data_IF_866857056810
#
_entry.id   IF_866857056810
#
_cell.length_a   1.000
_cell.length_b   1.000
_cell.length_c   1.000
_cell.angle_alpha   90.00
_cell.angle_beta   90.00
_cell.angle_gamma   90.00
#
_symmetry.space_group_name_H-M   'P 1'
#
loop_
_entity.id
_entity.type
_entity.pdbx_description
1 polymer ?
#
# COMPACT_ATOMS: atom_id res chain seq x y z
N UNK A 1 0.18 -19.45 35.61
CA UNK A 1 1.40 -19.56 34.46
C UNK A 1 2.68 -19.41 35.42
N UNK A 2 3.87 -20.56 35.17
CA UNK A 2 4.88 -19.98 35.37
C UNK A 2 5.48 -18.88 35.64
N UNK A 3 6.18 -17.89 36.28
CA UNK A 3 6.86 -16.59 36.29
C UNK A 3 7.82 -16.99 35.21
N UNK A 4 8.62 -18.34 34.50
CA UNK A 4 9.34 -18.61 33.73
C UNK A 4 8.86 -18.43 31.88
N UNK A 5 7.86 -19.25 32.18
CA UNK A 5 6.69 -18.60 30.94
C UNK A 5 6.61 -17.67 30.51
N UNK A 6 5.76 -16.59 31.76
CA UNK A 6 5.66 -15.38 31.40
C UNK A 6 6.52 -14.45 30.77
N UNK A 7 7.39 -14.49 31.77
CA UNK A 7 8.99 -14.02 31.34
C UNK A 7 9.41 -14.23 29.89
N UNK A 8 9.53 -15.78 29.76
CA UNK A 8 9.56 -15.78 27.63
C UNK A 8 8.69 -15.26 27.43
N UNK A 9 7.53 -15.51 27.34
CA UNK A 9 6.78 -14.85 26.54
C UNK A 9 6.56 -13.47 25.92
N UNK A 10 6.44 -12.50 27.28
CA UNK A 10 6.94 -11.20 27.14
C UNK A 10 8.31 -11.05 26.40
N UNK A 11 9.50 -11.54 26.73
CA UNK A 11 11.04 -11.43 26.11
C UNK A 11 10.75 -11.77 24.70
N UNK A 12 9.82 -12.64 24.03
CA UNK A 12 9.37 -13.07 22.68
C UNK A 12 8.27 -12.03 21.88
N UNK A 13 7.50 -11.23 23.26
CA UNK A 13 6.86 -10.34 22.48
C UNK A 13 7.98 -8.95 22.07
N UNK A 14 8.49 -8.86 23.42
CA UNK A 14 9.58 -7.67 23.34
C UNK A 14 10.50 -7.58 21.79
N UNK A 15 10.88 -9.03 21.49
CA UNK A 15 11.80 -8.95 20.07
C UNK A 15 11.28 -8.77 19.34
N UNK A 16 9.85 -8.44 18.83
CA UNK A 16 9.10 -8.11 17.95
C UNK A 16 8.59 -6.37 17.81
N UNK A 17 9.66 -5.76 18.92
CA UNK A 17 9.25 -4.19 19.04
C UNK A 17 10.45 -3.35 18.25
N UNK A 18 10.27 -3.68 16.70
CA UNK A 18 11.13 -2.62 15.67
C UNK A 18 10.43 -1.54 15.69
N UNK A 19 11.20 -0.68 15.74
CA UNK A 19 10.55 0.97 15.15
C UNK A 19 9.90 0.94 13.94
N UNK A 20 8.74 0.80 13.85
CA UNK A 20 8.20 0.11 11.96
C UNK A 20 8.11 1.59 11.48
N UNK A 21 9.38 2.08 10.96
CA UNK A 21 9.04 2.79 9.45
C UNK A 21 8.09 2.23 8.12
N UNK A 22 7.04 2.44 8.80
CA UNK A 22 5.84 1.77 7.92
C UNK A 22 4.70 2.96 7.04
N UNK A 23 4.68 2.65 5.94
CA UNK A 23 3.59 3.54 5.08
C UNK A 23 2.64 3.50 5.57
N UNK A 24 1.36 4.86 5.95
CA UNK A 24 -0.29 4.08 6.72
C UNK A 24 -0.78 4.09 5.33
N UNK A 25 -1.33 2.43 5.88
CA UNK A 25 -1.71 1.74 4.93
C UNK A 25 -3.10 2.06 4.58
N UNK A 26 -3.73 2.17 3.52
CA UNK A 26 -4.82 2.58 3.02
C UNK A 26 -5.42 0.87 2.32
N UNK A 27 -6.15 0.07 2.25
CA UNK A 27 -6.48 -0.75 1.86
C UNK A 27 -7.83 -0.27 0.84
N UNK A 28 -7.95 -1.02 -0.56
CA UNK A 28 -8.76 -1.46 -1.20
C UNK A 28 -9.51 -2.15 -1.05
N UNK A 29 -10.98 -1.55 -0.94
CA UNK A 29 -12.30 -2.67 0.25
C UNK A 29 -13.61 -2.55 -0.94
N UNK A 30 -12.79 -1.95 -2.40
CA UNK A 30 -14.49 -1.74 -3.02
C UNK A 30 -13.77 -0.87 -4.48
N UNK A 31 -14.12 -1.12 -5.09
CA UNK A 31 -13.24 -0.26 -6.52
C UNK A 31 -12.94 1.40 -6.61
N UNK A 32 -12.03 1.85 -7.10
CA UNK A 32 -11.87 2.93 -6.55
C UNK A 32 -11.89 3.95 -7.62
N UNK A 33 -13.48 3.67 -8.16
CA UNK A 33 -13.46 4.89 -9.69
C UNK A 33 -13.65 6.23 -9.37
N UNK A 34 -13.64 7.18 -9.95
CA UNK A 34 -13.59 8.59 -9.93
C UNK A 34 -14.97 9.53 -8.79
N UNK A 35 -15.59 8.26 -8.71
CA UNK A 35 -16.55 9.30 -8.32
C UNK A 35 -16.77 8.82 -6.67
N UNK A 36 -15.80 7.68 -6.43
CA UNK A 36 -15.44 6.78 -5.06
C UNK A 36 -14.03 6.28 -5.05
N UNK A 37 -13.16 7.74 -5.02
CA UNK A 37 -11.55 7.62 -4.97
C UNK A 37 -11.33 7.43 -3.26
N UNK A 38 -10.19 6.30 -3.26
CA UNK A 38 -9.49 6.30 -2.19
C UNK A 38 -9.16 7.70 -1.99
N UNK A 39 -9.01 8.25 -0.76
CA UNK A 39 -8.86 9.72 -0.08
C UNK A 39 -6.98 9.44 1.18
N UNK A 40 -6.54 9.62 0.76
CA UNK A 40 -5.23 10.56 1.11
C UNK A 40 -5.36 11.60 2.18
N UNK A 41 -5.49 11.74 3.39
CA UNK A 41 -5.80 12.24 4.11
C UNK A 41 -4.49 13.56 4.08
N UNK A 42 -3.22 13.21 3.82
CA UNK A 42 -2.36 14.50 3.96
C UNK A 42 -1.32 14.02 3.07
N UNK A 43 -1.24 14.41 1.84
CA UNK A 43 -0.41 14.37 0.71
C UNK A 43 0.79 14.16 1.00
N UNK A 44 1.78 14.93 2.21
CA UNK A 44 2.96 14.69 2.57
C UNK A 44 3.21 13.90 3.50
N UNK A 45 2.19 13.32 4.67
CA UNK A 45 2.58 12.41 5.15
C UNK A 45 2.51 10.80 4.58
N UNK A 46 3.26 10.10 4.41
CA UNK A 46 3.68 8.98 3.84
C UNK A 46 2.55 7.78 4.12
N UNK A 47 1.75 7.63 3.01
CA UNK A 47 0.69 6.48 2.55
C UNK A 47 0.86 5.42 1.69
N UNK A 48 0.47 4.66 1.82
CA UNK A 48 0.73 3.70 1.22
C UNK A 48 -0.82 2.77 0.49
N UNK A 49 -1.31 3.04 -0.41
CA UNK A 49 -2.38 2.47 -0.97
C UNK A 49 -2.55 1.07 -1.51
N UNK A 50 -3.32 -0.08 -0.96
CA UNK A 50 -2.79 -1.75 -1.51
C UNK A 50 -4.37 -1.27 -2.56
N UNK A 51 -3.82 -1.41 -3.76
CA UNK A 51 -5.19 -1.44 -4.47
C UNK A 51 -4.59 -2.96 -5.55
N UNK A 52 -6.04 -2.84 -6.27
CA UNK A 52 -6.22 -3.96 -7.02
C UNK A 52 -6.83 -3.81 -8.53
N UNK A 53 -6.02 -3.54 -10.09
CA UNK A 53 -7.04 -3.72 -11.15
C UNK A 53 -7.50 -4.88 -11.30
N UNK A 54 -8.90 -4.71 -11.87
CA UNK A 54 -9.49 -6.24 -11.76
C UNK A 54 -9.32 -6.37 -13.08
N UNK A 55 -9.37 -5.87 -14.30
CA UNK A 55 -9.31 -5.49 -15.36
C UNK A 55 -8.49 -4.80 -16.14
N UNK A 56 -8.37 -5.08 -17.94
CA UNK A 56 -7.76 -3.84 -18.25
C UNK A 56 -8.56 -2.68 -18.70
N UNK A 57 -9.44 -2.64 -18.06
CA UNK A 57 -10.95 -1.54 -18.59
C UNK A 57 -10.38 -0.62 -17.08
N UNK A 58 -10.40 -1.30 -16.14
CA UNK A 58 -10.38 -0.86 -14.47
C UNK A 58 -9.49 0.39 -14.56
N UNK A 59 -9.80 1.08 -13.85
CA UNK A 59 -9.11 2.80 -13.83
C UNK A 59 -9.40 2.92 -12.03
N UNK A 60 -8.34 2.78 -11.07
CA UNK A 60 -8.68 3.41 -10.05
C UNK A 60 -8.66 4.65 -10.00
N UNK A 61 -8.48 5.65 -8.61
CA UNK A 61 -8.34 6.85 -8.47
C UNK A 61 -8.15 6.59 -7.02
N UNK A 62 -6.70 7.63 -6.94
CA UNK A 62 -6.75 8.25 -5.37
C UNK A 62 -6.82 9.75 -5.11
N UNK A 63 -7.37 10.76 -4.75
CA UNK A 63 -7.81 11.35 -4.77
C UNK A 63 -6.78 12.14 -3.07
N UNK A 64 -6.25 13.32 -3.34
CA UNK A 64 -5.57 14.38 -2.34
C UNK A 64 -6.02 15.38 -2.30
N UNK A 65 -6.10 16.34 -1.26
CA UNK A 65 -6.30 18.12 -1.17
C UNK A 65 -4.91 18.13 -0.97
N UNK A 66 -4.58 19.23 -1.66
CA UNK A 66 -3.45 19.94 -1.47
C UNK A 66 -3.37 21.58 -1.97
N UNK A 67 -2.26 22.11 -1.62
CA UNK A 67 -2.15 23.71 -1.30
C UNK A 67 -1.13 23.92 -2.77
N UNK A 68 -1.10 25.31 -3.47
CA UNK A 68 -0.06 25.49 -3.96
C UNK A 68 0.89 26.09 -3.39
N UNK A 69 2.32 25.16 -4.13
CA UNK A 69 3.77 25.69 -3.75
C UNK A 69 3.82 24.22 -2.71
N UNK A 70 2.70 23.15 -2.28
CA UNK A 70 2.87 22.09 -1.51
C UNK A 70 3.71 21.32 -2.61
N UNK A 71 4.92 20.59 -1.88
CA UNK A 71 5.52 19.47 -2.66
C UNK A 71 4.77 18.29 -2.51
N UNK A 72 4.40 17.35 -3.54
CA UNK A 72 4.15 16.07 -3.35
C UNK A 72 5.42 15.08 -4.01
N UNK A 73 5.36 13.65 -3.84
CA UNK A 73 5.58 12.70 -3.98
C UNK A 73 4.68 11.23 -4.53
N UNK A 74 4.87 10.71 -5.45
CA UNK A 74 3.94 9.69 -5.94
C UNK A 74 4.86 8.88 -6.40
N UNK A 75 4.63 7.19 -5.83
CA UNK A 75 5.72 6.51 -6.22
C UNK A 75 4.74 4.79 -6.43
N UNK A 76 5.12 4.33 -7.41
CA UNK A 76 4.26 2.99 -8.09
C UNK A 76 5.15 1.99 -7.33
N UNK A 77 4.88 0.78 -6.91
CA UNK A 77 5.31 -0.77 -6.39
C UNK A 77 4.56 -1.39 -7.24
N UNK A 78 5.02 -2.47 -7.44
CA UNK A 78 4.47 -3.52 -7.88
C UNK A 78 4.88 -4.89 -7.30
N UNK A 79 4.29 -5.84 -6.00
CA UNK A 79 4.59 -6.23 -5.47
C UNK A 79 5.11 -7.82 -6.59
N UNK A 80 6.20 -8.78 -6.11
CA UNK A 80 6.98 -10.09 -7.28
C UNK A 80 6.25 -11.10 -5.73
N UNK A 81 5.27 -11.02 -7.01
CA UNK A 81 3.67 -12.05 -7.03
C UNK A 81 3.51 -13.19 -7.92
N UNK A 82 2.92 -13.87 -8.09
CA UNK A 82 2.17 -15.23 -8.93
C UNK A 82 1.05 -14.10 -9.84
N UNK A 83 1.04 -14.30 -11.06
CA UNK A 83 0.14 -13.57 -11.65
C UNK A 83 0.38 -11.78 -12.07
N UNK A 84 1.58 -11.14 -11.49
CA UNK A 84 1.58 -9.93 -11.67
C UNK A 84 2.78 -9.46 -12.56
N UNK A 85 3.31 -10.46 -13.05
CA UNK A 85 4.83 -10.62 -13.54
C UNK A 85 4.84 -9.37 -14.87
N UNK A 86 3.90 -9.98 -15.67
CA UNK A 86 3.39 -9.04 -16.38
C UNK A 86 2.67 -7.41 -16.36
N UNK A 87 2.27 -7.42 -15.20
CA UNK A 87 1.65 -6.27 -14.77
C UNK A 87 2.01 -4.97 -14.94
N UNK A 88 1.49 -4.07 -16.18
CA UNK A 88 2.28 -2.78 -16.41
C UNK A 88 1.78 -2.05 -16.44
N UNK A 89 1.01 -1.22 -15.21
CA UNK A 89 0.16 -0.15 -14.60
C UNK A 89 0.83 1.15 -15.13
N UNK A 90 0.18 2.41 -15.65
CA UNK A 90 0.34 3.90 -15.70
C UNK A 90 -0.43 4.43 -15.01
N UNK A 91 0.29 5.55 -14.39
CA UNK A 91 0.25 6.35 -13.31
C UNK A 91 -0.48 7.91 -13.87
N UNK A 92 -1.45 8.54 -13.61
CA UNK A 92 -1.68 9.90 -14.40
C UNK A 92 -2.17 10.82 -13.38
N UNK A 93 -0.94 11.44 -12.53
CA UNK A 93 -1.73 13.15 -11.85
C UNK A 93 -2.49 13.65 -12.40
N UNK A 94 -3.15 14.43 -11.90
CA UNK A 94 -4.48 15.10 -12.65
C UNK A 94 -4.50 16.15 -11.89
N UNK A 95 -5.33 17.12 -11.88
CA UNK A 95 -5.22 18.28 -11.08
C UNK A 95 -5.57 19.68 -11.52
N UNK A 96 -6.20 20.93 -10.73
CA UNK A 96 -5.97 22.31 -11.49
C UNK A 96 -4.94 22.55 -11.92
N UNK A 97 -4.16 23.35 -12.68
CA UNK A 97 -3.14 24.07 -13.31
C UNK A 97 -2.14 23.19 -13.69
N UNK A 98 -2.10 22.37 -13.75
CA UNK A 98 -1.67 20.96 -14.88
C UNK A 98 -1.98 21.72 -16.22
N UNK A 99 -0.91 21.92 -16.95
CA UNK A 99 -0.87 22.82 -18.54
C UNK A 99 -0.95 20.96 -20.05
N UNK A 100 -0.40 20.37 -19.02
CA UNK A 100 -0.59 18.99 -19.95
C UNK A 100 -1.74 18.31 -19.98
N UNK A 101 -2.19 18.06 -21.41
CA UNK A 101 -3.59 17.59 -21.54
C UNK A 101 -3.18 16.37 -22.27
N UNK A 102 -2.94 15.51 -21.22
CA UNK A 102 -2.68 13.57 -21.67
C UNK A 102 -3.46 13.12 -22.44
N UNK A 103 -3.37 12.23 -23.12
CA UNK A 103 -4.46 11.39 -23.89
C UNK A 103 -4.62 9.87 -22.75
N UNK A 104 -6.11 10.24 -22.58
CA UNK A 104 -6.10 9.00 -20.93
C UNK A 104 -7.70 8.45 -21.40
N UNK A 105 -7.62 6.68 -20.96
CA UNK A 105 -8.24 6.17 -21.52
C UNK A 105 -10.11 6.36 -20.65
N UNK A 106 -10.17 7.82 -20.02
CA UNK A 106 -11.31 8.28 -19.57
C UNK A 106 -11.32 9.65 -19.45
N UNK A 107 -12.27 10.50 -19.30
CA UNK A 107 -12.88 11.62 -19.57
C UNK A 107 -12.07 12.55 -18.39
N UNK A 108 -11.66 13.89 -18.49
CA UNK A 108 -11.29 14.63 -16.98
C UNK A 108 -12.46 15.93 -17.09
N UNK A 109 -12.33 16.44 -15.96
CA UNK A 109 -13.36 18.10 -16.19
C UNK A 109 -12.51 18.82 -17.08
N UNK A 110 -13.18 20.00 -17.56
CA UNK A 110 -12.25 20.27 -18.50
C UNK A 110 -11.32 21.71 -17.99
N UNK A 111 -11.49 21.48 -16.19
CA UNK A 111 -10.51 22.17 -15.50
C UNK A 111 -9.31 21.72 -15.31
N UNK A 112 -9.40 20.80 -15.93
CA UNK A 112 -8.26 19.95 -15.29
C UNK A 112 -7.41 19.51 -16.20
N UNK A 113 -6.11 18.96 -16.07
CA UNK A 113 -4.44 18.85 -16.88
C UNK A 113 -3.64 17.32 -15.99
N UNK A 114 -3.10 16.80 -16.72
CA UNK A 114 -2.95 15.44 -16.52
C UNK A 114 -1.22 15.23 -17.01
N UNK A 115 -0.92 14.48 -15.72
CA UNK A 115 0.61 14.24 -16.10
C UNK A 115 0.62 13.01 -16.51
N UNK A 116 0.87 12.18 -17.26
CA UNK A 116 1.08 10.16 -17.51
C UNK A 116 2.39 10.29 -17.22
N UNK A 117 2.81 8.84 -16.26
CA UNK A 117 3.66 8.47 -16.45
C UNK A 117 3.49 6.71 -17.09
N UNK A 118 4.31 6.18 -17.98
CA UNK A 118 4.11 4.97 -18.62
C UNK A 118 4.97 4.00 -17.56
N UNK A 119 4.78 3.04 -17.75
CA UNK A 119 5.70 1.72 -17.23
C UNK A 119 6.68 2.24 -17.77
N UNK A 120 7.62 1.88 -16.67
CA UNK A 120 9.04 2.16 -16.21
C UNK A 120 9.84 1.43 -16.09
N UNK A 121 11.54 1.20 -15.99
CA UNK A 121 12.09 0.99 -15.71
C UNK A 121 11.86 0.29 -14.33
N UNK A 122 12.01 -1.16 -13.85
CA UNK A 122 11.63 -1.98 -12.83
C UNK A 122 13.08 -2.53 -11.51
N UNK A 123 13.19 -1.61 -10.78
CA UNK A 123 13.91 -1.87 -10.10
C UNK A 123 13.65 -3.16 -8.37
N UNK A 124 14.46 -3.75 -8.47
CA UNK A 124 13.52 -4.82 -7.20
C UNK A 124 13.72 -3.95 -5.94
N UNK A 125 12.72 -3.96 -5.10
CA UNK A 125 12.97 -3.94 -3.77
C UNK A 125 12.50 -4.86 -3.10
N UNK A 126 13.41 -5.00 -1.65
CA UNK A 126 12.68 -5.82 -0.61
C UNK A 126 12.45 -5.12 0.21
N UNK A 127 10.82 -4.99 0.94
CA UNK A 127 10.50 -3.77 2.33
C UNK A 127 10.75 -5.31 3.54
N UNK A 128 11.39 -4.75 4.19
CA UNK A 128 11.52 -4.93 5.37
C UNK A 128 10.49 -5.47 6.54
N UNK A 129 9.58 -4.31 6.33
CA UNK A 129 8.64 -4.56 7.20
C UNK A 129 7.66 -5.20 7.35
N UNK A 130 6.96 -5.26 6.24
CA UNK A 130 6.14 -6.48 5.59
C UNK A 130 6.74 -7.73 5.21
N UNK A 131 7.81 -7.60 5.11
CA UNK A 131 8.65 -8.93 4.52
C UNK A 131 8.22 -8.94 2.94
N UNK A 132 7.82 -7.83 2.24
CA UNK A 132 7.46 -7.95 0.63
C UNK A 132 8.67 -7.40 -0.14
N UNK A 133 8.25 -8.97 -1.54
CA UNK A 133 9.24 -8.00 -2.41
C UNK A 133 8.24 -7.40 -3.21
N UNK A 134 9.00 -6.06 -4.12
CA UNK A 134 8.15 -5.01 -5.13
C UNK A 134 9.72 -4.87 -6.28
N UNK A 135 8.78 -4.14 -7.33
CA UNK A 135 9.40 -3.80 -8.28
C UNK A 135 9.21 -2.48 -8.05
N UNK A 136 10.19 -1.57 -7.71
CA UNK A 136 9.77 -0.03 -8.03
C UNK A 136 9.35 0.65 -9.34
N UNK A 137 8.61 0.81 -10.08
CA UNK A 137 8.36 1.11 -11.14
C UNK A 137 8.13 2.64 -11.64
N UNK A 138 7.29 3.58 -11.16
CA UNK A 138 7.25 5.14 -11.53
C UNK A 138 6.93 5.77 -10.41
N UNK A 139 7.96 6.75 -10.22
CA UNK A 139 7.79 7.79 -9.18
C UNK A 139 7.85 9.38 -10.29
N UNK A 140 7.12 10.11 -9.71
CA UNK A 140 7.05 12.27 -9.64
C UNK A 140 7.16 12.68 -8.11
N UNK A 141 8.12 13.93 -8.80
CA UNK A 141 7.92 14.78 -7.28
C UNK A 141 7.80 15.88 -8.23
N UNK A 142 7.23 16.68 -7.40
CA UNK A 142 7.25 17.81 -7.99
C UNK A 142 6.61 18.92 -6.99
N UNK A 143 6.07 20.27 -7.11
CA UNK A 143 5.09 21.09 -6.61
C UNK A 143 3.61 21.41 -7.18
N UNK A 144 3.11 21.62 -6.26
CA UNK A 144 1.27 21.85 -6.68
C UNK A 144 1.45 23.05 -7.40
N UNK A 145 0.75 22.81 -8.88
CA UNK A 145 0.44 24.82 -9.59
C UNK A 145 -0.32 25.28 -9.03
N UNK A 146 -1.77 24.64 -8.32
CA UNK A 146 -3.08 25.52 -7.75
C UNK A 146 -3.06 24.21 -7.29
N UNK A 147 -4.35 25.65 -5.76
CA UNK A 147 -4.56 24.72 -4.94
C UNK A 147 -6.01 23.97 -4.99
N UNK A 148 -6.38 22.70 -4.45
CA UNK A 148 -7.06 22.16 -4.78
C UNK A 148 -7.02 20.35 -5.11
N UNK A 149 -7.94 19.58 -5.06
CA UNK A 149 -8.20 18.37 -5.26
C UNK A 149 -7.48 17.70 -6.50
N UNK A 150 -6.54 16.75 -6.48
CA UNK A 150 -6.08 16.28 -7.05
C UNK A 150 -6.14 14.78 -6.89
N UNK A 151 -5.91 14.18 -7.83
CA UNK A 151 -6.17 12.73 -7.87
C UNK A 151 -5.08 11.82 -8.67
N UNK A 152 -4.61 10.55 -8.32
CA UNK A 152 -3.54 10.10 -8.94
C UNK A 152 -4.22 8.81 -9.54
N UNK A 153 -4.77 8.36 -11.48
CA UNK A 153 -5.54 7.57 -11.24
C UNK A 153 -4.14 6.65 -12.14
N UNK A 154 -4.67 4.70 -11.81
CA UNK A 154 -3.87 4.03 -12.00
C UNK A 154 -4.70 2.98 -12.88
N UNK A 155 -4.24 2.66 -14.11
CA UNK A 155 -4.78 1.63 -15.28
C UNK A 155 -3.51 1.11 -15.84
N UNK A 156 -4.20 0.16 -16.81
CA UNK A 156 -3.42 -0.34 -17.87
C UNK A 156 -3.93 -1.22 -18.65
N UNK A 157 -3.53 -1.10 -19.93
CA UNK A 157 -3.85 -1.18 -20.88
C UNK A 157 -3.67 -2.88 -21.57
N UNK A 158 -3.18 -3.62 -20.62
CA UNK A 158 -2.40 -4.73 -20.88
C UNK A 158 -3.92 -6.02 -20.11
N UNK A 159 -3.64 -6.05 -18.70
CA UNK A 159 -4.10 -6.48 -18.03
C UNK A 159 -4.29 -5.65 -16.40
N UNK A 160 -4.87 -6.48 -15.57
CA UNK A 160 -5.45 -6.55 -14.12
C UNK A 160 -3.88 -6.83 -13.61
N UNK A 161 -3.96 -6.06 -11.95
CA UNK A 161 -2.87 -6.64 -11.42
C UNK A 161 -2.89 -6.29 -10.01
N UNK A 162 -2.17 -6.33 -9.02
CA UNK A 162 -1.96 -5.51 -7.73
C UNK A 162 -0.99 -4.56 -7.59
N UNK A 163 -1.29 -3.91 -6.99
CA UNK A 163 0.10 -2.74 -6.85
C UNK A 163 0.16 -2.02 -5.56
N UNK A 164 1.08 -1.01 -4.84
CA UNK A 164 0.80 -0.73 -3.97
C UNK A 164 1.62 1.13 -4.38
N UNK A 165 0.76 1.90 -4.32
CA UNK A 165 1.25 3.61 -4.78
C UNK A 165 1.15 4.29 -3.14
N UNK A 166 2.46 4.48 -3.36
CA UNK A 166 2.89 5.64 -2.22
C UNK A 166 2.30 7.25 -2.47
N UNK A 167 2.12 7.68 -1.46
CA UNK A 167 1.93 9.36 -1.88
C UNK A 167 2.83 9.66 -0.25
N UNK A 168 3.61 10.98 -0.79
CA UNK A 168 4.44 11.47 0.22
C UNK A 168 4.95 10.35 0.88
N UNK A 169 6.25 11.28 1.16
CA UNK A 169 7.06 11.10 2.22
C UNK A 169 7.64 11.13 3.33
N UNK A 170 7.01 12.18 4.16
CA UNK A 170 7.09 12.27 5.64
C UNK A 170 6.29 11.39 6.94
N UNK A 171 7.12 10.46 7.21
CA UNK A 171 6.63 9.66 7.97
C UNK A 171 6.19 10.31 9.45
N UNK A 172 5.10 9.88 9.98
CA UNK A 172 4.69 10.11 11.20
C UNK A 172 3.55 8.72 11.63
N UNK A 173 4.70 8.52 12.80
CA UNK A 173 4.28 7.90 13.52
C UNK A 173 3.58 7.98 14.73
N UNK A 174 2.66 7.19 15.55
CA UNK A 174 1.85 6.79 17.01
C UNK A 174 2.42 5.92 17.45
N UNK A 175 2.05 5.94 18.86
CA UNK A 175 1.53 4.57 19.59
C UNK A 175 1.05 3.80 18.36
N UNK A 176 -0.20 4.24 18.46
CA UNK A 176 -1.58 3.37 17.97
C UNK A 176 -0.72 2.69 16.67
N UNK A 177 0.22 3.37 16.03
CA UNK A 177 1.02 2.54 14.68
C UNK A 177 1.60 1.06 14.83
N UNK A 178 2.09 1.91 16.38
CA UNK A 178 3.29 0.19 16.54
C UNK A 178 2.17 -0.83 17.52
N UNK A 179 1.02 -0.09 18.05
CA UNK A 179 0.32 -1.37 18.26
C UNK A 179 -0.19 -2.52 17.69
N UNK A 180 -0.53 -1.47 16.26
CA UNK A 180 -2.02 -2.39 15.09
C UNK A 180 -0.56 -2.98 14.06
N UNK A 181 0.68 -2.65 13.99
CA UNK A 181 1.58 -3.39 13.25
C UNK A 181 1.43 -5.05 13.19
N UNK A 182 1.14 -6.04 14.25
CA UNK A 182 0.63 -7.08 13.41
C UNK A 182 -0.15 -7.35 12.96
N UNK A 183 -1.24 -6.63 12.96
CA UNK A 183 -2.80 -6.40 12.08
C UNK A 183 -2.21 -6.27 10.66
N UNK A 184 -1.38 -4.83 10.60
CA UNK A 184 -1.20 -4.81 9.49
C UNK A 184 -0.33 -5.66 8.58
N UNK A 185 0.85 -6.10 9.38
CA UNK A 185 1.70 -7.31 8.85
C UNK A 185 0.93 -8.04 8.00
N UNK A 186 -0.47 -9.47 9.17
CA UNK A 186 -1.03 -9.89 8.26
C UNK A 186 -1.94 -9.77 7.20
N UNK A 187 -2.67 -8.46 6.92
CA UNK A 187 -3.53 -7.30 6.60
C UNK A 187 -2.63 -7.50 4.79
N UNK A 188 -1.24 -6.71 5.06
CA UNK A 188 -0.81 -6.74 3.85
C UNK A 188 -0.63 -8.31 3.17
N UNK A 189 -0.15 -9.31 4.03
CA UNK A 189 0.46 -10.85 3.37
C UNK A 189 -1.21 -11.47 3.12
N UNK A 190 -2.25 -11.00 3.50
CA UNK A 190 -3.28 -11.99 3.16
C UNK A 190 -4.12 -10.95 2.22
N UNK A 191 -3.73 -9.69 1.96
CA UNK A 191 -3.76 -8.76 -0.01
C UNK A 191 -3.34 -9.78 -0.87
N UNK A 192 -2.19 -9.72 -0.59
CA UNK A 192 -1.04 -9.84 -1.59
C UNK A 192 -1.29 -11.63 -2.05
N UNK A 193 -1.14 -12.43 -0.39
CA UNK A 193 -1.43 -13.99 -1.17
C UNK A 193 -2.33 -14.36 0.09
N UNK A 194 -3.97 -14.46 0.04
CA UNK A 194 -4.66 -14.89 0.98
C UNK A 194 -4.70 -16.67 1.31
N UNK A 195 -4.50 -17.65 0.68
CA UNK A 195 -4.34 -19.09 1.07
C UNK A 195 -3.13 -19.10 1.69
N UNK A 196 -2.01 -18.30 1.33
CA UNK A 196 -0.55 -18.78 1.86
C UNK A 196 -0.64 -17.83 3.54
N UNK A 197 -1.13 -16.90 3.63
CA UNK A 197 -1.64 -16.04 4.61
C UNK A 197 -2.54 -17.01 5.92
N UNK A 198 -3.73 -17.70 5.21
CA UNK A 198 -4.34 -18.67 6.15
C UNK A 198 -3.64 -19.81 6.17
N UNK A 199 -3.01 -20.60 5.53
CA UNK A 199 -1.98 -21.75 5.98
C UNK A 199 -0.90 -21.11 7.02
N UNK A 200 -0.47 -20.22 7.20
CA UNK A 200 0.68 -19.93 7.52
C UNK A 200 -0.44 -19.25 9.51
N UNK A 201 -1.93 -18.84 9.64
CA UNK A 201 -2.69 -18.79 10.30
C UNK A 201 -2.79 -19.84 11.67
N UNK A 202 -2.88 -20.88 10.82
CA UNK A 202 -3.62 -22.12 10.54
C UNK A 202 -2.50 -23.01 11.31
N UNK A 203 -1.54 -22.48 10.60
CA UNK A 203 0.05 -23.83 11.05
C UNK A 203 0.31 -23.02 12.88
N UNK A 204 0.18 -21.28 12.86
CA UNK A 204 0.29 -21.31 14.49
C UNK A 204 -0.59 -21.74 15.51
N UNK A 205 -1.99 -21.81 14.84
CA UNK A 205 -2.90 -22.25 15.82
C UNK A 205 -2.55 -23.51 15.78
N UNK A 206 -2.71 -24.57 15.25
CA UNK A 206 -2.06 -25.41 15.92
C UNK A 206 -0.54 -25.85 16.51
N UNK A 207 0.42 -25.19 16.76
CA UNK A 207 1.37 -25.05 16.85
C UNK A 207 1.35 -24.67 18.88
N UNK A 208 0.60 -23.40 19.27
CA UNK A 208 -0.12 -23.05 20.01
C UNK A 208 -0.91 -24.10 20.50
N UNK A 209 -1.57 -24.87 20.22
CA UNK A 209 -2.73 -25.84 20.65
C UNK A 209 -1.70 -27.14 21.57
N UNK A 210 -0.92 -27.32 20.15
CA UNK A 210 -0.07 -28.28 20.79
C UNK A 210 0.68 -28.36 21.99
N UNK A 211 1.53 -26.41 22.09
CA UNK A 211 1.95 -26.22 22.89
C UNK A 211 1.42 -26.22 24.33
N UNK A 212 0.03 -25.90 24.24
CA UNK A 212 -0.77 -25.80 25.45
C UNK A 212 -1.06 -27.25 26.03
N UNK A 213 -1.43 -28.21 25.05
CA UNK A 213 -1.41 -29.72 25.73
C UNK A 213 -0.15 -29.86 26.03
N UNK A 214 1.11 -29.81 25.98
CA UNK A 214 2.20 -30.05 26.28
C UNK A 214 2.70 -29.74 27.66
N UNK A 215 1.79 -28.47 27.85
CA UNK A 215 1.88 -27.45 29.31
C UNK A 215 1.16 -28.64 30.28
N UNK A 216 -0.14 -29.01 29.75
CA UNK A 216 -1.44 -29.56 30.53
C UNK A 216 -1.21 -30.79 31.03
N UNK A 217 -0.28 -31.79 29.87
CA UNK A 217 0.61 -33.27 30.58
C UNK A 217 1.50 -32.91 31.48
N UNK A 218 2.46 -31.55 31.31
CA UNK A 218 3.00 -32.13 32.50
C UNK A 218 2.89 -31.31 33.84
N UNK A 219 1.68 -31.13 34.35
CA UNK A 219 1.32 -30.61 35.43
C UNK A 219 0.19 -31.57 36.12
#
# INVERSE_FOLDING_TARGET
MSKKILTFTIILLLLFVVPAYAHKPIFEIKDLNFANPSVVPNHIISYAIYGQLQTKQDVDFVKFNAKEKDTFFIQMTIPVIKGNEDFKPYIALIGKGIKEKAVLPFTLPESYGAIVLPPGQREYFYEKFTQTAYYKAQSIRGEIPESGDYYVAIYSYDRGGKYALAIGEKEKFGIIDILSFPYIYLRVKYFFSPGKTLLLIAGIIVVVAAIIKIIKRRR
#
